data_IF_384266276532
#
_entry.id   IF_384266276532
#
_cell.length_a   1.000
_cell.length_b   1.000
_cell.length_c   1.000
_cell.angle_alpha   90.00
_cell.angle_beta   90.00
_cell.angle_gamma   90.00
#
_symmetry.space_group_name_H-M   'P 1'
#
loop_
_entity.id
_entity.type
_entity.pdbx_description
1 polymer ?
#
# COMPACT_ATOMS: atom_id res chain seq x y z
N UNK A 1 1.51 3.62 3.52
CA UNK A 1 1.00 2.36 2.46
C UNK A 1 2.77 1.70 1.97
N UNK A 2 2.95 0.87 2.14
CA UNK A 2 4.25 -0.37 1.71
C UNK A 2 4.28 -0.66 -0.01
N UNK A 3 4.92 -0.56 -0.59
CA UNK A 3 5.10 -1.16 -1.74
C UNK A 3 6.71 -1.35 -2.69
N UNK A 4 6.60 -2.23 -3.28
CA UNK A 4 7.81 -2.40 -4.18
C UNK A 4 7.24 -2.37 -5.69
N UNK A 5 8.09 -1.70 -6.51
CA UNK A 5 7.89 -1.33 -8.13
C UNK A 5 8.95 -1.35 -8.79
N UNK A 6 9.05 -2.05 -9.63
CA UNK A 6 9.95 -2.02 -10.79
C UNK A 6 10.01 -0.36 -11.69
N UNK A 7 11.21 -0.61 -11.85
CA UNK A 7 11.90 0.96 -12.73
C UNK A 7 10.74 1.55 -13.77
N UNK A 8 9.63 0.37 -14.75
CA UNK A 8 8.86 0.97 -14.81
C UNK A 8 7.15 1.02 -14.01
N UNK A 9 7.35 1.40 -13.13
CA UNK A 9 6.40 1.03 -11.52
C UNK A 9 5.06 0.14 -11.82
N UNK A 10 5.87 -1.02 -12.80
CA UNK A 10 4.83 -2.34 -12.51
C UNK A 10 4.87 -3.35 -11.09
N UNK A 11 3.85 -3.44 -10.55
CA UNK A 11 3.23 -3.85 -9.56
C UNK A 11 2.84 -5.60 -9.34
N UNK A 12 2.42 -6.01 -10.58
CA UNK A 12 2.11 -7.48 -10.55
C UNK A 12 1.97 -7.66 -12.43
N UNK A 13 1.67 -8.98 -12.95
CA UNK A 13 1.36 -9.36 -13.91
C UNK A 13 -0.41 -10.16 -13.54
N UNK A 14 -1.09 -9.93 -15.05
CA UNK A 14 -2.07 -10.71 -15.08
C UNK A 14 -3.45 -10.19 -14.08
N UNK A 15 -3.34 -9.09 -13.23
CA UNK A 15 -3.99 -8.79 -12.55
C UNK A 15 -4.86 -9.74 -11.35
N UNK A 16 -4.14 -10.90 -10.98
CA UNK A 16 -4.90 -12.55 -10.67
C UNK A 16 -3.89 -12.87 -10.02
N UNK A 17 -4.23 -12.94 -8.54
CA UNK A 17 -3.68 -13.83 -7.80
C UNK A 17 -4.16 -15.79 -9.04
N UNK A 18 -3.69 -16.41 -8.57
CA UNK A 18 -3.96 -18.04 -9.03
C UNK A 18 -5.32 -18.48 -9.05
N UNK A 19 -6.25 -17.99 -8.32
CA UNK A 19 -7.53 -18.40 -7.31
C UNK A 19 -8.27 -16.98 -8.09
N UNK A 20 -8.98 -16.73 -8.71
CA UNK A 20 -10.35 -15.73 -9.41
C UNK A 20 -11.49 -16.47 -7.77
N UNK A 21 -11.82 -16.15 -7.00
CA UNK A 21 -12.16 -17.16 -5.76
C UNK A 21 -13.54 -15.66 -5.71
N UNK A 22 -14.70 -16.19 -6.38
CA UNK A 22 -16.33 -15.23 -6.90
C UNK A 22 -16.59 -15.39 -5.24
N UNK A 23 -15.89 -16.92 -4.40
CA UNK A 23 -16.70 -16.73 -3.09
C UNK A 23 -16.07 -15.42 -2.22
N UNK A 24 -14.63 -14.83 -2.40
CA UNK A 24 -14.23 -13.79 -1.90
C UNK A 24 -14.90 -12.55 -2.02
N UNK A 25 -15.36 -12.00 -3.16
CA UNK A 25 -16.52 -10.89 -3.57
C UNK A 25 -17.57 -10.79 -2.60
N UNK A 26 -18.23 -12.31 -2.75
CA UNK A 26 -19.22 -12.66 -1.69
C UNK A 26 -19.23 -12.91 0.05
N UNK A 27 -18.18 -12.91 -0.04
CA UNK A 27 -17.92 -12.91 1.33
C UNK A 27 -18.54 -11.86 2.54
N UNK A 28 -18.88 -12.62 3.89
CA UNK A 28 -19.69 -11.73 4.54
C UNK A 28 -18.51 -10.95 5.90
N UNK A 29 -18.95 -9.94 5.49
CA UNK A 29 -18.12 -9.22 6.91
C UNK A 29 -18.19 -9.78 8.23
N UNK A 30 -16.86 -10.23 8.31
CA UNK A 30 -16.93 -10.59 9.51
C UNK A 30 -15.95 -10.18 10.48
N UNK A 31 -15.50 -10.37 11.79
CA UNK A 31 -15.02 -9.68 12.92
C UNK A 31 -14.06 -10.51 13.48
N UNK A 32 -13.16 -10.99 13.68
CA UNK A 32 -12.39 -12.24 14.60
C UNK A 32 -11.12 -11.67 15.13
N UNK A 33 -10.47 -12.52 16.13
CA UNK A 33 -9.42 -11.82 16.78
C UNK A 33 -8.48 -11.49 16.16
N UNK A 34 -8.21 -12.56 14.89
CA UNK A 34 -7.02 -12.35 14.20
C UNK A 34 -7.14 -11.54 12.35
N UNK A 35 -8.27 -11.80 11.91
CA UNK A 35 -8.96 -11.14 10.83
C UNK A 35 -10.01 -10.51 10.93
N UNK A 36 -10.29 -9.20 10.65
CA UNK A 36 -11.06 -8.53 10.27
C UNK A 36 -11.46 -8.71 8.67
N UNK A 37 -12.63 -8.53 8.23
CA UNK A 37 -12.72 -8.94 6.79
C UNK A 37 -14.08 -7.72 6.52
N UNK A 38 -14.04 -6.87 5.61
CA UNK A 38 -15.00 -5.54 5.60
C UNK A 38 -14.88 -5.05 4.15
N UNK A 39 -16.31 -5.12 3.85
CA UNK A 39 -16.03 -5.05 2.04
C UNK A 39 -15.82 -3.63 1.32
N UNK A 40 -15.91 -2.47 1.99
CA UNK A 40 -15.54 -1.43 1.83
C UNK A 40 -14.35 -0.73 2.72
N UNK A 41 -13.46 0.03 2.12
CA UNK A 41 -12.90 0.87 2.64
C UNK A 41 -13.07 2.36 3.55
N UNK A 42 -14.01 2.97 3.10
CA UNK A 42 -14.69 3.59 4.19
C UNK A 42 -15.05 3.01 5.51
N UNK A 43 -15.85 1.77 5.47
CA UNK A 43 -16.13 1.05 6.56
C UNK A 43 -15.23 0.65 7.19
N UNK A 44 -13.78 0.08 6.81
CA UNK A 44 -12.77 -0.58 7.34
C UNK A 44 -12.38 0.56 8.03
N UNK A 45 -12.00 2.24 7.37
CA UNK A 45 -10.90 2.98 8.01
C UNK A 45 -11.70 3.43 9.00
N UNK A 46 -13.33 4.12 9.26
CA UNK A 46 -14.21 4.00 10.25
C UNK A 46 -14.28 3.33 11.31
N UNK A 47 -14.22 1.37 11.69
CA UNK A 47 -13.73 0.47 12.29
C UNK A 47 -12.91 0.64 12.92
N UNK A 48 -11.50 0.87 11.90
CA UNK A 48 -9.76 1.00 12.99
C UNK A 48 -9.69 2.37 13.44
N UNK A 49 -10.31 4.08 13.58
CA UNK A 49 -9.89 4.54 13.90
C UNK A 49 -10.88 5.90 14.44
N UNK A 50 -12.03 5.41 14.17
CA UNK A 50 -13.15 5.63 15.21
C UNK A 50 -13.79 4.93 16.29
N UNK A 51 -13.49 3.74 16.01
CA UNK A 51 -14.60 2.15 16.67
C UNK A 51 -13.29 1.94 17.69
N UNK A 52 -13.62 1.87 19.37
CA UNK A 52 -13.25 0.34 20.40
C UNK A 52 -13.26 -0.47 19.64
N UNK A 53 -12.31 -1.20 20.36
CA UNK A 53 -11.08 -1.19 21.05
C UNK A 53 -9.77 -0.72 19.87
N UNK A 54 -10.33 -0.31 18.50
CA UNK A 54 -9.12 -0.50 17.58
C UNK A 54 -8.76 1.27 17.78
N UNK A 55 -9.59 2.04 17.54
CA UNK A 55 -9.44 3.42 18.15
C UNK A 55 -7.91 3.80 19.33
N UNK A 56 -8.11 3.07 20.15
CA UNK A 56 -7.63 3.38 21.24
C UNK A 56 -6.19 2.50 21.42
N UNK A 57 -5.86 1.40 20.51
CA UNK A 57 -5.09 0.44 20.01
C UNK A 57 -3.71 0.96 18.98
N UNK A 58 -4.68 1.58 17.49
CA UNK A 58 -4.24 1.32 16.61
C UNK A 58 -3.05 3.02 16.28
N UNK A 59 -1.88 2.67 16.14
CA UNK A 59 -1.42 4.09 16.09
C UNK A 59 -1.11 3.89 14.36
N UNK A 60 -0.89 2.93 13.91
CA UNK A 60 -0.68 3.41 12.33
C UNK A 60 -1.42 2.30 11.75
N UNK A 61 -1.73 2.33 10.46
CA UNK A 61 -2.64 1.61 9.11
C UNK A 61 -1.65 1.61 8.02
N UNK A 62 -1.05 0.48 7.49
CA UNK A 62 -0.52 -0.19 6.69
C UNK A 62 -1.29 -0.24 5.54
N UNK A 63 -1.09 0.08 4.55
CA UNK A 63 -2.26 -0.04 3.23
C UNK A 63 -0.64 -0.89 2.38
N UNK A 64 -1.75 -2.30 1.65
CA UNK A 64 -0.55 -2.91 1.52
C UNK A 64 -0.95 -3.83 -0.12
N UNK A 65 -1.28 -2.78 -0.51
CA UNK A 65 -2.35 -2.89 -1.64
C UNK A 65 -3.76 -3.88 -1.43
N UNK A 66 -4.21 -4.54 -3.20
CA UNK A 66 -3.11 -3.99 -4.22
C UNK A 66 -4.09 -2.90 -5.54
N UNK A 67 -3.78 -2.32 -5.83
CA UNK A 67 -4.01 -1.19 -6.74
C UNK A 67 -4.97 -0.08 -6.50
N UNK A 68 -5.89 -1.14 -6.46
CA UNK A 68 -7.31 -0.03 -6.11
C UNK A 68 -7.88 0.42 -4.67
N UNK A 69 -6.59 -0.63 -3.69
CA UNK A 69 -6.75 0.36 -2.77
C UNK A 69 -5.25 1.16 -2.37
N UNK A 70 -4.31 1.27 -3.21
CA UNK A 70 -3.44 2.17 -3.32
C UNK A 70 -3.79 3.38 -4.08
N UNK A 71 -5.08 3.24 -5.32
CA UNK A 71 -5.78 4.65 -5.56
C UNK A 71 -6.49 5.52 -4.13
N UNK A 72 -7.09 4.38 -3.61
CA UNK A 72 -8.23 5.28 -2.52
C UNK A 72 -7.09 5.66 -2.21
N UNK A 73 -6.09 5.06 -1.02
CA UNK A 73 -4.78 5.44 0.00
C UNK A 73 -4.35 6.52 -0.26
N UNK A 74 -4.01 6.90 -2.07
CA UNK A 74 -3.32 7.63 -1.91
C UNK A 74 -4.22 9.28 -2.12
N UNK A 75 -5.55 8.84 -2.55
CA UNK A 75 -6.51 10.07 -2.56
C UNK A 75 -7.12 10.90 -1.09
N UNK A 76 -6.76 9.68 -0.08
CA UNK A 76 -7.15 9.97 1.45
C UNK A 76 -6.55 10.69 2.52
N UNK A 77 -7.32 11.96 2.59
CA UNK A 77 -6.59 13.34 3.47
C UNK A 77 -5.73 12.08 4.80
N UNK A 78 -5.90 11.18 5.09
CA UNK A 78 -4.63 10.50 6.09
C UNK A 78 -3.31 9.86 5.65
N UNK A 79 -3.20 9.90 3.61
CA UNK A 79 -2.14 9.46 3.38
C UNK A 79 -0.91 10.20 3.86
N UNK A 80 -0.42 9.73 4.83
CA UNK A 80 0.64 10.39 5.84
C UNK A 80 2.22 9.67 5.25
N UNK A 81 2.34 8.58 4.96
CA UNK A 81 3.73 8.51 4.68
C UNK A 81 3.67 6.58 3.54
N UNK A 82 4.69 7.37 2.94
CA UNK A 82 4.58 6.14 1.46
C UNK A 82 6.24 5.71 1.63
N UNK A 83 6.12 4.29 1.69
CA UNK A 83 7.33 3.39 1.72
C UNK A 83 7.62 2.81 0.38
N UNK A 84 8.44 3.22 -0.30
CA UNK A 84 8.87 2.46 -1.70
C UNK A 84 9.71 1.80 -2.07
N UNK A 85 10.32 0.49 -1.91
CA UNK A 85 10.90 -0.03 -2.84
C UNK A 85 11.14 -0.63 -4.32
N UNK A 86 12.52 0.12 -4.52
CA UNK A 86 12.73 0.36 -6.40
C UNK A 86 13.34 -0.77 -6.27
N UNK A 87 12.61 -1.75 -7.37
CA UNK A 87 13.29 -3.22 -8.02
C UNK A 87 14.68 -2.17 -9.17
N UNK A 88 15.60 -2.44 -9.14
CA UNK A 88 16.55 -1.93 -10.07
C UNK A 88 16.58 -2.60 -11.81
N UNK A 89 15.32 -3.80 -12.13
CA UNK A 89 15.31 -4.30 -12.94
C UNK A 89 13.82 -3.94 -13.26
N UNK A 90 13.56 -3.90 -14.91
CA UNK A 90 12.28 -3.99 -15.48
C UNK A 90 11.82 -5.21 -15.74
N UNK A 91 10.90 -5.47 -15.15
CA UNK A 91 9.88 -6.93 -16.24
C UNK A 91 8.54 -6.63 -16.62
N UNK A 92 8.02 -8.20 -17.52
CA UNK A 92 6.74 -7.44 -18.38
C UNK A 92 5.98 -7.71 -17.26
N UNK A 93 4.89 -6.67 -16.99
CA UNK A 93 4.10 -6.57 -15.92
C UNK A 93 2.68 -5.50 -16.45
N UNK A 94 1.28 -6.19 -16.42
CA UNK A 94 0.40 -5.11 -16.89
C UNK A 94 -0.05 -4.11 -15.68
N UNK A 95 0.42 -4.88 -14.65
CA UNK A 95 -0.36 -3.72 -13.05
C UNK A 95 0.68 -3.25 -12.93
N UNK A 96 0.71 -1.42 -13.10
CA UNK A 96 1.59 -0.50 -12.67
C UNK A 96 0.85 0.26 -11.45
N UNK A 97 1.45 0.57 -10.22
CA UNK A 97 1.29 1.59 -9.60
C UNK A 97 0.65 2.78 -10.13
N UNK A 98 -0.10 3.56 -9.03
CA UNK A 98 -0.70 4.65 -9.30
C UNK A 98 0.60 6.11 -10.11
N UNK A 99 -0.04 6.68 -10.86
CA UNK A 99 0.57 8.05 -10.50
C UNK A 99 0.87 8.51 -9.39
N UNK A 100 2.26 8.98 -9.28
CA UNK A 100 2.12 10.31 -7.54
C UNK A 100 2.35 11.53 -7.74
N UNK A 101 1.77 12.19 -7.15
CA UNK A 101 1.80 13.82 -7.58
C UNK A 101 3.15 13.80 -6.86
N UNK A 102 4.25 13.91 -6.91
CA UNK A 102 5.50 13.90 -5.84
C UNK A 102 5.68 15.30 -6.04
N UNK A 103 4.66 16.85 -5.91
CA UNK A 103 4.77 17.83 -5.16
C UNK A 103 4.53 18.17 -4.08
N UNK A 104 3.42 16.68 -3.74
CA UNK A 104 3.27 16.73 -2.31
C UNK A 104 3.63 15.94 -1.42
N UNK A 105 5.18 15.50 -1.86
CA UNK A 105 5.47 14.82 -0.87
C UNK A 105 7.20 15.38 -0.47
N UNK A 106 7.80 14.72 0.46
CA UNK A 106 9.31 15.10 0.53
C UNK A 106 9.77 13.85 0.85
N UNK A 107 11.11 13.84 0.38
CA UNK A 107 11.63 12.54 1.31
C UNK A 107 12.72 12.31 2.13
N UNK A 108 11.88 11.36 3.09
CA UNK A 108 12.78 11.61 4.44
C UNK A 108 14.02 10.47 4.00
N UNK A 109 14.87 10.37 5.27
CA UNK A 109 15.98 10.04 5.63
C UNK A 109 15.79 8.47 6.60
N UNK A 110 14.77 8.13 6.58
CA UNK A 110 14.12 6.81 6.98
C UNK A 110 14.81 5.53 6.92
N UNK A 111 15.55 5.67 5.53
CA UNK A 111 16.58 4.57 4.51
C UNK A 111 17.49 5.57 4.14
N UNK A 112 18.71 4.90 4.32
CA UNK A 112 19.59 4.84 3.65
C UNK A 112 19.58 5.58 1.68
N UNK A 113 18.60 5.12 1.63
CA UNK A 113 18.34 5.02 -0.12
C UNK A 113 19.49 3.99 -0.82
N UNK A 114 20.14 3.02 0.07
CA UNK A 114 21.71 2.19 -0.99
C UNK A 114 20.66 0.90 -1.35
N UNK A 115 21.60 0.84 -2.77
CA UNK A 115 21.25 -0.66 -3.36
C UNK A 115 21.46 -1.63 -2.02
N UNK A 116 20.44 -2.85 -1.64
CA UNK A 116 20.93 -3.71 -1.09
C UNK A 116 20.25 -5.06 -2.34
N UNK A 117 20.86 -6.07 -2.49
CA UNK A 117 21.23 -7.46 -3.23
C UNK A 117 20.19 -8.60 -2.58
N UNK A 118 19.12 -9.04 -3.05
CA UNK A 118 18.43 -10.18 -2.14
C UNK A 118 18.23 -10.91 -3.38
N UNK A 119 18.35 -12.55 -3.28
CA UNK A 119 18.45 -13.60 -4.02
C UNK A 119 18.24 -13.17 -5.78
N UNK A 120 19.22 -12.09 -5.45
CA UNK A 120 20.16 -11.84 -7.19
C UNK A 120 18.64 -10.57 -7.80
N UNK A 121 18.02 -10.04 -6.43
CA UNK A 121 17.05 -8.65 -6.82
C UNK A 121 17.76 -7.75 -6.30
N UNK A 122 17.96 -6.22 -7.09
CA UNK A 122 18.86 -5.46 -6.27
C UNK A 122 17.76 -4.58 -6.48
N UNK A 123 17.06 -4.07 -5.40
CA UNK A 123 16.43 -2.66 -4.99
C UNK A 123 17.04 -2.00 -3.63
N UNK A 124 16.88 -0.46 -3.94
CA UNK A 124 16.51 0.24 -2.70
C UNK A 124 15.51 0.28 -2.28
N UNK A 125 15.17 1.00 -0.64
CA UNK A 125 13.97 1.68 -0.25
C UNK A 125 13.85 2.87 0.11
N UNK A 126 12.69 3.95 -0.21
CA UNK A 126 12.57 4.99 0.39
C UNK A 126 11.39 5.53 0.64
N UNK A 127 11.43 6.31 1.08
CA UNK A 127 10.26 6.84 2.32
C UNK A 127 10.16 8.16 2.06
N UNK A 128 8.96 8.40 1.66
CA UNK A 128 8.68 9.63 1.78
C UNK A 128 7.30 10.46 2.46
N UNK A 129 7.16 11.58 3.14
CA UNK A 129 6.31 12.00 3.49
C UNK A 129 5.08 12.93 3.14
N UNK A 130 3.86 12.74 3.11
CA UNK A 130 2.74 14.04 2.58
C UNK A 130 2.87 15.14 3.00
N UNK A 131 3.34 16.19 2.81
CA UNK A 131 3.53 17.81 2.85
C UNK A 131 2.47 17.86 3.55
N UNK A 132 2.13 18.49 4.70
CA UNK A 132 1.08 18.88 5.52
C UNK A 132 0.49 20.15 3.93
N UNK A 133 -1.13 20.45 4.23
CA UNK A 133 -1.66 21.16 3.44
C UNK A 133 -1.56 22.37 4.11
N UNK A 134 -1.12 23.76 3.15
CA UNK A 134 -0.82 24.74 3.93
C UNK A 134 -1.82 25.93 4.43
#
# INVERSE_FOLDING_TARGET
MIVAVDTLNGIGIDNTVPWDLPSCRDMPESISENLIFINSFEKALKLLTEEEPYKSKIETIWNIGGKDLYILGLAHPWMHKLVISRIEKAYVMDLKFPEINWKNFELNDDFDGKPVEDNGVIYRTLSYTRKADP
#
